data_IF_761511604387
#
_entry.id   IF_761511604387
#
_cell.length_a   1.000
_cell.length_b   1.000
_cell.length_c   1.000
_cell.angle_alpha   90.00
_cell.angle_beta   90.00
_cell.angle_gamma   90.00
#
_symmetry.space_group_name_H-M   'P 1'
#
loop_
_entity.id
_entity.type
_entity.pdbx_description
1 polymer ?
#
# COMPACT_ATOMS: atom_id res chain seq x y z
N UNK A 1 7.82 -25.98 -58.58
CA UNK A 1 8.73 -25.24 -57.68
C UNK A 1 8.14 -24.81 -56.33
N UNK A 2 8.38 -25.88 -55.05
CA UNK A 2 7.51 -26.09 -54.07
C UNK A 2 8.08 -24.88 -53.14
N UNK A 3 6.75 -24.12 -52.70
CA UNK A 3 7.01 -22.92 -51.21
C UNK A 3 8.13 -23.20 -50.17
N UNK A 4 8.60 -22.85 -49.29
CA UNK A 4 9.28 -23.14 -48.13
C UNK A 4 8.39 -22.66 -46.99
N UNK A 5 7.66 -24.11 -46.55
CA UNK A 5 6.76 -23.53 -45.56
C UNK A 5 7.33 -22.37 -44.23
N UNK A 6 6.24 -21.67 -44.09
CA UNK A 6 7.02 -20.68 -42.98
C UNK A 6 6.92 -21.58 -41.42
N UNK A 7 8.02 -21.39 -41.01
CA UNK A 7 8.67 -21.99 -39.65
C UNK A 7 7.73 -21.19 -38.49
N UNK A 8 7.16 -22.15 -37.48
CA UNK A 8 6.87 -20.77 -36.47
C UNK A 8 7.47 -20.77 -35.83
N UNK A 9 8.37 -19.24 -35.53
CA UNK A 9 8.84 -19.06 -34.17
C UNK A 9 8.39 -19.78 -32.90
N UNK A 10 9.78 -19.86 -32.29
CA UNK A 10 9.36 -20.03 -31.21
C UNK A 10 9.10 -18.57 -30.20
N UNK A 11 7.40 -19.39 -29.88
CA UNK A 11 6.89 -17.83 -28.63
C UNK A 11 7.66 -18.45 -27.45
N UNK A 12 9.03 -17.20 -27.69
CA UNK A 12 9.79 -17.61 -25.80
C UNK A 12 8.14 -16.32 -24.87
N UNK A 13 8.13 -18.08 -24.09
CA UNK A 13 6.97 -18.10 -23.24
C UNK A 13 7.49 -16.90 -22.28
N UNK A 14 6.88 -16.01 -22.42
CA UNK A 14 6.94 -14.89 -21.46
C UNK A 14 6.28 -15.22 -19.91
N UNK A 15 5.78 -16.51 -19.48
CA UNK A 15 5.43 -16.87 -18.10
C UNK A 15 6.91 -17.59 -17.82
N UNK A 16 7.68 -16.81 -17.53
CA UNK A 16 8.36 -17.02 -16.30
C UNK A 16 7.15 -16.37 -14.97
N UNK A 17 6.85 -17.77 -14.46
CA UNK A 17 6.35 -17.64 -13.24
C UNK A 17 7.44 -17.05 -12.49
N UNK A 18 7.03 -15.68 -11.45
CA UNK A 18 8.37 -15.05 -10.99
C UNK A 18 8.25 -16.18 -10.10
N UNK A 19 9.60 -17.03 -9.49
CA UNK A 19 10.01 -17.81 -8.57
C UNK A 19 9.73 -17.20 -7.45
N UNK A 20 8.82 -17.73 -6.36
CA UNK A 20 8.79 -16.95 -5.18
C UNK A 20 10.35 -16.92 -4.89
N UNK A 21 11.29 -16.15 -4.73
CA UNK A 21 12.54 -16.15 -3.95
C UNK A 21 12.01 -16.29 -2.26
N UNK A 22 12.54 -17.67 -1.74
CA UNK A 22 11.75 -17.82 -0.49
C UNK A 22 12.53 -16.76 0.53
N UNK A 23 11.62 -15.24 0.75
CA UNK A 23 11.85 -14.45 1.11
C UNK A 23 12.08 -14.79 3.00
N UNK A 24 13.30 -14.75 3.32
CA UNK A 24 13.38 -14.62 4.93
C UNK A 24 12.36 -14.13 5.35
N UNK A 25 11.59 -14.78 6.70
CA UNK A 25 10.43 -13.75 7.25
C UNK A 25 11.23 -12.83 8.13
N UNK A 26 12.15 -12.25 8.27
CA UNK A 26 12.89 -10.78 8.18
C UNK A 26 12.44 -9.59 7.30
N UNK A 27 12.68 -10.46 6.22
CA UNK A 27 12.50 -9.50 4.92
C UNK A 27 11.30 -9.22 4.41
N UNK A 28 10.45 -10.01 4.18
CA UNK A 28 8.71 -9.73 4.59
C UNK A 28 8.08 -8.77 5.50
N UNK A 29 8.35 -9.13 6.72
CA UNK A 29 8.49 -8.15 7.76
C UNK A 29 8.45 -6.75 7.59
N UNK A 30 10.27 -6.47 7.07
CA UNK A 30 10.70 -5.15 6.73
C UNK A 30 9.63 -4.47 5.63
N UNK A 31 9.27 -5.42 4.38
CA UNK A 31 8.38 -4.94 3.07
C UNK A 31 7.25 -4.36 4.12
N UNK A 32 6.51 -5.86 4.86
CA UNK A 32 4.65 -5.19 5.13
C UNK A 32 5.48 -3.45 5.93
N UNK A 33 6.37 -3.32 6.94
CA UNK A 33 6.57 -2.17 7.64
C UNK A 33 6.78 -1.14 6.63
N UNK A 34 7.50 -1.31 5.80
CA UNK A 34 7.71 0.25 4.68
C UNK A 34 6.06 0.50 3.90
N UNK A 35 5.70 -1.10 3.69
CA UNK A 35 4.25 -0.75 2.97
C UNK A 35 3.70 0.26 3.97
N UNK A 36 3.58 -0.13 5.39
CA UNK A 36 2.73 0.60 6.29
C UNK A 36 3.32 2.06 6.55
N UNK A 37 4.38 2.27 6.63
CA UNK A 37 4.92 3.41 6.58
C UNK A 37 4.86 4.41 5.67
N UNK A 38 4.78 3.82 4.60
CA UNK A 38 4.49 4.67 3.03
C UNK A 38 2.98 5.17 3.38
N UNK A 39 2.24 4.17 2.99
CA UNK A 39 0.53 4.44 2.68
C UNK A 39 0.31 5.33 4.24
N UNK A 40 1.09 5.07 6.02
CA UNK A 40 0.62 5.53 7.10
C UNK A 40 0.42 6.81 6.92
N UNK A 41 2.19 7.36 5.95
CA UNK A 41 2.04 8.52 5.75
C UNK A 41 1.62 9.30 5.16
N UNK A 42 0.91 8.86 3.70
CA UNK A 42 -0.08 9.23 2.65
C UNK A 42 -1.11 10.08 3.68
N UNK A 43 -1.67 8.78 4.28
CA UNK A 43 -3.46 9.43 5.15
C UNK A 43 -3.17 10.32 5.98
N UNK A 44 -1.82 10.22 7.29
CA UNK A 44 -1.58 11.32 7.77
C UNK A 44 -1.45 12.57 7.03
N UNK A 45 -0.51 12.57 6.27
CA UNK A 45 -0.51 13.77 5.04
C UNK A 45 -2.07 14.53 4.64
N UNK A 46 -2.68 13.84 3.99
CA UNK A 46 -4.06 14.21 3.84
C UNK A 46 -4.68 14.84 5.13
N UNK A 47 -4.32 13.73 6.20
CA UNK A 47 -5.96 14.30 7.33
C UNK A 47 -4.98 15.63 8.12
N UNK A 48 -3.86 16.10 7.75
CA UNK A 48 -3.54 17.27 8.49
C UNK A 48 -3.20 17.90 7.35
N UNK A 49 -3.58 17.75 5.96
CA UNK A 49 -3.41 19.08 5.09
C UNK A 49 -5.20 19.42 4.96
N UNK A 50 -6.27 18.62 5.42
CA UNK A 50 -7.68 18.41 5.34
C UNK A 50 -7.82 19.57 6.26
N UNK A 51 -7.72 19.07 7.60
CA UNK A 51 -7.70 20.18 8.92
C UNK A 51 -7.02 20.90 8.35
N UNK A 52 -5.93 21.67 7.96
CA UNK A 52 -5.40 22.69 7.85
C UNK A 52 -6.31 24.00 7.36
N UNK A 53 -6.48 22.81 5.92
CA UNK A 53 -7.24 23.53 4.67
C UNK A 53 -8.65 24.00 4.84
N UNK A 54 -9.55 23.32 6.00
CA UNK A 54 -10.50 23.78 6.62
C UNK A 54 -10.38 24.64 7.70
N UNK A 55 -9.81 24.66 8.50
CA UNK A 55 -9.16 25.38 9.83
C UNK A 55 -9.31 27.01 8.77
N UNK A 56 -8.23 26.74 7.88
CA UNK A 56 -7.65 28.40 7.47
C UNK A 56 -9.04 28.89 6.29
N UNK A 57 -10.22 28.08 5.92
CA UNK A 57 -10.92 28.68 5.72
C UNK A 57 -12.10 29.45 6.15
N UNK A 58 -12.48 28.20 7.36
CA UNK A 58 -13.54 28.73 8.47
C UNK A 58 -13.19 29.69 9.03
N UNK A 59 -11.86 29.80 9.67
CA UNK A 59 -11.21 31.02 10.61
C UNK A 59 -11.67 30.62 12.26
N UNK A 60 -10.97 28.77 12.36
CA UNK A 60 -12.04 28.22 13.75
C UNK A 60 -10.91 28.79 14.95
N UNK A 61 -11.71 28.97 15.65
CA UNK A 61 -10.70 29.43 17.00
C UNK A 61 -10.40 27.65 17.64
N UNK A 62 -9.36 27.79 18.47
CA UNK A 62 -9.35 26.10 19.71
C UNK A 62 -9.75 25.02 19.16
N UNK A 63 -11.30 25.67 19.98
CA UNK A 63 -12.28 24.87 19.75
C UNK A 63 -12.61 23.87 19.13
N UNK A 64 -13.04 24.98 17.70
CA UNK A 64 -13.67 23.92 16.20
C UNK A 64 -12.31 23.42 15.92
N UNK A 65 -10.90 23.84 15.98
CA UNK A 65 -9.91 22.14 15.55
C UNK A 65 -9.49 21.49 16.90
N UNK A 66 -10.39 21.50 17.82
CA UNK A 66 -10.06 19.92 18.66
C UNK A 66 -10.97 19.38 18.21
N UNK A 67 -12.51 19.89 17.91
CA UNK A 67 -13.77 19.10 17.32
C UNK A 67 -13.35 18.01 15.83
N UNK A 68 -12.31 19.28 15.26
CA UNK A 68 -12.20 18.55 13.61
C UNK A 68 -11.00 17.65 13.97
N UNK A 69 -10.10 17.77 14.64
CA UNK A 69 -9.31 16.50 15.00
C UNK A 69 -9.68 15.29 15.78
N UNK A 70 -11.09 15.39 16.26
CA UNK A 70 -11.70 14.99 17.22
C UNK A 70 -12.19 13.63 16.11
N UNK A 71 -12.85 14.51 15.02
CA UNK A 71 -13.24 14.18 14.08
C UNK A 71 -12.78 13.12 12.79
N UNK A 72 -11.23 14.06 12.55
CA UNK A 72 -10.36 13.23 11.74
C UNK A 72 -9.50 12.54 11.87
N UNK A 73 -8.96 12.61 13.19
CA UNK A 73 -8.16 11.63 13.96
C UNK A 73 -8.22 10.02 13.90
N UNK A 74 -9.65 9.87 14.69
CA UNK A 74 -10.06 8.56 14.52
C UNK A 74 -9.99 7.57 13.39
N UNK A 75 -10.81 8.19 12.05
CA UNK A 75 -10.81 8.08 10.72
C UNK A 75 -9.32 7.89 10.43
N UNK A 76 -8.16 8.26 10.40
CA UNK A 76 -7.12 8.46 10.40
C UNK A 76 -6.28 6.94 10.88
N UNK A 77 -6.90 7.05 11.91
CA UNK A 77 -6.33 5.94 13.27
C UNK A 77 -6.19 4.89 12.48
N UNK A 78 -7.86 4.88 12.27
CA UNK A 78 -8.54 3.32 11.91
C UNK A 78 -8.23 3.05 10.09
N UNK A 79 -8.10 4.02 9.67
CA UNK A 79 -7.73 3.46 8.24
C UNK A 79 -5.70 2.97 8.08
N UNK A 80 -5.36 3.92 9.07
CA UNK A 80 -3.87 3.13 9.31
C UNK A 80 -3.95 1.86 9.98
N UNK A 81 -4.61 1.85 10.67
CA UNK A 81 -4.96 0.42 11.58
C UNK A 81 -5.02 -0.83 10.38
N UNK A 82 -6.36 -0.70 9.38
CA UNK A 82 -6.55 -1.64 8.39
C UNK A 82 -5.62 -1.43 7.29
N UNK A 83 -4.42 -0.62 6.86
CA UNK A 83 -3.56 -0.63 6.28
C UNK A 83 -2.52 -1.76 7.00
N UNK A 84 -2.31 -0.95 8.28
CA UNK A 84 -1.15 -2.38 8.66
C UNK A 84 -1.79 -3.68 8.99
N UNK A 85 -2.79 -4.01 9.20
CA UNK A 85 -3.62 -5.60 9.28
C UNK A 85 -3.57 -6.12 7.48
N UNK A 86 -3.31 -5.03 6.71
CA UNK A 86 -3.72 -5.67 5.81
C UNK A 86 -1.98 -6.02 4.74
N UNK A 87 -1.53 -5.37 5.03
CA UNK A 87 0.32 -5.54 4.97
C UNK A 87 0.78 -6.86 5.50
N UNK A 88 0.53 -6.70 6.52
CA UNK A 88 1.03 -7.68 7.70
C UNK A 88 0.75 -9.04 7.12
N UNK A 89 -0.64 -9.16 7.05
CA UNK A 89 -1.53 -10.80 6.44
C UNK A 89 -1.18 -10.96 4.57
N UNK A 90 -0.39 -10.14 3.93
CA UNK A 90 -0.01 -10.06 2.66
C UNK A 90 1.69 -10.83 3.03
N UNK A 91 2.27 -10.34 3.74
CA UNK A 91 3.84 -10.47 3.57
C UNK A 91 3.84 -11.82 4.87
N UNK A 92 3.02 -12.12 5.21
CA UNK A 92 2.57 -13.64 6.34
C UNK A 92 1.36 -14.31 6.17
N UNK A 93 1.61 -14.45 4.61
CA UNK A 93 0.21 -15.43 4.12
C UNK A 93 1.09 -16.51 3.84
N UNK A 94 0.61 -18.10 4.67
CA UNK A 94 2.01 -19.54 4.29
C UNK A 94 1.72 -19.44 2.82
N UNK A 95 1.26 -19.17 1.97
CA UNK A 95 1.21 -19.41 0.32
C UNK A 95 2.16 -18.57 -0.46
N UNK A 96 3.22 -17.60 0.59
CA UNK A 96 3.93 -16.64 -0.25
C UNK A 96 5.30 -17.10 0.65
N UNK A 97 5.15 -17.86 1.57
CA UNK A 97 6.52 -18.02 1.91
C UNK A 97 7.01 -19.57 2.14
N UNK A 98 6.68 -20.16 1.10
CA UNK A 98 7.48 -21.54 0.48
C UNK A 98 7.83 -20.93 -0.73
#
# INVERSE_FOLDING_TARGET
MPHPASRPAPATSADTPAMPLPKSRFVAFLTAVGAIVLIGSEIWLVAIAAVWAIDGFLDLATIGDLIMIALIAPVALWATWMTAKLAIAAEMNPENAD
#
